data_IF_646063034251
#
_entry.id   IF_646063034251
#
_cell.length_a   1.000
_cell.length_b   1.000
_cell.length_c   1.000
_cell.angle_alpha   90.00
_cell.angle_beta   90.00
_cell.angle_gamma   90.00
#
_symmetry.space_group_name_H-M   'P 1'
#
loop_
_entity.id
_entity.type
_entity.pdbx_description
1 polymer ?
#
# COMPACT_ATOMS: atom_id res chain seq x y z
N UNK A 1 6.40 -16.40 31.58
CA UNK A 1 6.69 -15.51 31.58
C UNK A 1 6.18 -14.18 32.34
N UNK A 2 5.32 -13.76 32.28
CA UNK A 2 4.40 -12.83 33.15
C UNK A 2 4.76 -13.08 34.42
N UNK A 3 5.10 -14.05 35.26
CA UNK A 3 5.33 -14.17 36.54
C UNK A 3 6.98 -13.55 36.63
N UNK A 4 8.11 -13.42 35.37
CA UNK A 4 9.39 -13.33 35.37
C UNK A 4 9.02 -11.88 34.94
N UNK A 5 7.86 -10.90 34.79
CA UNK A 5 8.28 -9.91 34.22
C UNK A 5 7.13 -8.70 35.16
N UNK A 6 6.47 -9.57 36.45
CA UNK A 6 5.89 -9.03 37.33
C UNK A 6 4.51 -8.16 36.73
N UNK A 7 4.02 -8.28 35.61
CA UNK A 7 2.87 -8.06 34.73
C UNK A 7 1.71 -9.26 33.58
N UNK A 8 1.01 -8.83 33.86
CA UNK A 8 0.07 -9.46 32.92
C UNK A 8 0.34 -9.19 31.12
N UNK A 9 0.88 -9.86 30.17
CA UNK A 9 0.80 -9.84 28.76
C UNK A 9 -0.41 -10.06 28.45
N UNK A 10 -1.58 -10.98 28.37
CA UNK A 10 -2.49 -11.26 28.23
C UNK A 10 -3.69 -11.39 28.69
N UNK A 11 -4.70 -10.45 28.54
CA UNK A 11 -5.95 -10.75 29.45
C UNK A 11 -6.90 -11.72 28.62
N UNK A 12 -6.99 -12.89 29.44
CA UNK A 12 -8.32 -13.74 29.38
C UNK A 12 -9.33 -13.54 29.63
N UNK A 13 -10.64 -13.89 28.83
CA UNK A 13 -11.98 -13.60 29.14
C UNK A 13 -13.05 -14.62 28.24
N UNK A 14 -13.87 -15.13 28.85
CA UNK A 14 -15.08 -16.10 28.44
C UNK A 14 -15.36 -15.81 26.90
N UNK A 15 -14.74 -14.43 26.13
CA UNK A 15 -14.95 -14.32 24.72
C UNK A 15 -13.90 -13.90 23.75
N UNK A 16 -12.50 -14.67 24.68
CA UNK A 16 -10.83 -14.87 23.86
C UNK A 16 -10.45 -14.02 24.86
N UNK A 17 -9.04 -13.47 23.96
CA UNK A 17 -8.17 -13.71 24.64
C UNK A 17 -6.96 -12.63 24.18
N UNK A 18 -7.03 -11.48 24.74
CA UNK A 18 -6.50 -9.93 23.99
C UNK A 18 -5.07 -9.91 24.92
N UNK A 19 -4.03 -8.70 24.41
CA UNK A 19 -2.96 -8.34 24.44
C UNK A 19 -3.19 -7.13 25.73
N UNK A 20 -2.77 -7.33 26.82
CA UNK A 20 -2.72 -6.22 27.80
C UNK A 20 -1.70 -5.09 26.97
N UNK A 21 -1.32 -3.57 27.85
CA UNK A 21 -0.97 -2.52 27.44
C UNK A 21 0.89 -2.92 27.22
N UNK A 22 1.58 -3.51 28.45
CA UNK A 22 2.47 -4.48 28.47
C UNK A 22 2.79 -5.62 27.21
N UNK A 23 1.57 -6.61 27.19
CA UNK A 23 2.24 -7.44 26.02
C UNK A 23 1.89 -6.55 24.32
N UNK A 24 1.31 -5.92 24.11
CA UNK A 24 1.34 -5.36 22.85
C UNK A 24 3.35 -4.60 22.87
N UNK A 25 3.55 -3.68 24.11
CA UNK A 25 4.94 -3.80 23.75
C UNK A 25 6.02 -4.68 24.21
N UNK A 26 5.78 -5.93 24.76
CA UNK A 26 6.51 -6.87 24.69
C UNK A 26 6.14 -8.01 23.60
N UNK A 27 5.22 -7.93 22.70
CA UNK A 27 5.07 -8.53 21.44
C UNK A 27 5.75 -7.44 20.44
N UNK A 28 5.98 -6.57 20.30
CA UNK A 28 6.65 -5.46 19.14
C UNK A 28 8.13 -5.79 19.36
N UNK A 29 8.46 -5.86 20.80
CA UNK A 29 10.32 -5.91 20.81
C UNK A 29 10.82 -7.21 20.85
N UNK A 30 9.90 -8.51 20.81
CA UNK A 30 10.25 -9.56 20.78
C UNK A 30 10.09 -9.99 19.34
N UNK A 31 9.07 -8.95 18.61
CA UNK A 31 9.47 -8.98 17.00
C UNK A 31 10.25 -8.22 16.22
N UNK A 32 10.81 -7.53 17.02
CA UNK A 32 12.33 -6.68 16.75
C UNK A 32 13.60 -7.38 16.82
N UNK A 33 13.55 -8.29 18.27
CA UNK A 33 14.79 -9.24 18.72
C UNK A 33 14.66 -10.14 17.11
N UNK A 34 13.37 -10.73 17.20
CA UNK A 34 13.80 -12.25 15.99
C UNK A 34 13.99 -11.62 14.72
N UNK A 35 13.38 -10.36 14.19
CA UNK A 35 13.69 -9.78 12.99
C UNK A 35 15.64 -9.42 13.08
N UNK A 36 16.13 -9.06 14.10
CA UNK A 36 17.62 -9.20 14.34
C UNK A 36 18.61 -10.08 14.30
N UNK A 37 17.57 -11.42 14.56
CA UNK A 37 18.30 -12.66 14.43
C UNK A 37 18.29 -13.28 13.31
N UNK A 38 16.83 -13.31 12.75
CA UNK A 38 16.86 -13.81 11.56
C UNK A 38 17.80 -12.70 10.60
N UNK A 39 18.52 -11.56 10.82
CA UNK A 39 19.03 -10.77 10.26
C UNK A 39 20.73 -11.11 10.01
N UNK A 40 20.70 -11.41 11.28
CA UNK A 40 22.16 -12.33 11.39
C UNK A 40 22.52 -13.60 11.13
N UNK A 41 21.36 -14.25 10.78
CA UNK A 41 21.86 -15.62 10.62
C UNK A 41 21.66 -15.48 8.95
N UNK A 42 20.75 -14.25 8.28
CA UNK A 42 21.30 -14.35 6.70
C UNK A 42 22.61 -13.70 6.69
N UNK A 43 22.96 -12.89 6.82
CA UNK A 43 24.12 -12.24 6.88
C UNK A 43 25.03 -12.98 7.19
N UNK A 44 25.23 -14.28 7.84
CA UNK A 44 26.16 -15.48 8.17
C UNK A 44 25.72 -16.07 6.47
N UNK A 45 24.87 -16.48 6.54
CA UNK A 45 24.85 -17.48 5.45
C UNK A 45 24.89 -16.45 3.88
N UNK A 46 24.53 -15.57 3.69
CA UNK A 46 24.65 -14.67 2.69
C UNK A 46 26.01 -14.87 2.23
N UNK A 47 27.40 -14.60 3.63
CA UNK A 47 28.32 -14.45 3.21
C UNK A 47 29.32 -16.08 2.47
N UNK A 48 28.28 -16.80 2.59
CA UNK A 48 28.71 -18.51 2.75
C UNK A 48 28.02 -18.78 1.71
N UNK A 49 27.03 -18.48 0.74
CA UNK A 49 26.31 -18.74 -0.67
C UNK A 49 25.23 -17.89 -1.06
N UNK A 50 25.14 -17.85 -2.20
CA UNK A 50 24.05 -17.21 -2.72
C UNK A 50 22.62 -17.81 -2.71
N UNK A 51 21.65 -16.60 -2.24
CA UNK A 51 20.69 -16.50 -1.64
C UNK A 51 19.71 -17.45 -2.93
N UNK A 52 18.76 -18.26 -2.30
CA UNK A 52 18.02 -19.11 -3.18
C UNK A 52 16.86 -19.16 -2.89
N UNK A 53 16.03 -19.85 -3.67
CA UNK A 53 14.50 -20.67 -2.87
C UNK A 53 13.53 -19.73 -4.06
N UNK A 54 12.69 -20.21 -4.19
CA UNK A 54 11.12 -19.60 -3.95
C UNK A 54 10.85 -18.31 -3.44
N UNK A 55 10.46 -16.78 -3.97
CA UNK A 55 9.76 -16.28 -3.22
C UNK A 55 8.48 -15.83 -4.50
N UNK A 56 7.24 -15.96 -3.93
CA UNK A 56 5.95 -15.71 -4.39
C UNK A 56 5.12 -14.23 -4.00
N UNK A 57 4.80 -13.33 -4.19
CA UNK A 57 4.51 -12.39 -3.93
C UNK A 57 3.15 -12.04 -5.24
N UNK A 58 2.31 -11.32 -4.05
CA UNK A 58 1.22 -10.91 -4.55
C UNK A 58 1.34 -8.95 -4.46
N UNK A 59 0.73 -8.40 -5.48
CA UNK A 59 0.60 -7.22 -5.29
C UNK A 59 -0.70 -6.70 -6.09
N UNK A 60 -0.93 -5.26 -5.89
CA UNK A 60 -2.34 -4.64 -6.22
C UNK A 60 -1.72 -4.15 -8.09
N UNK A 61 -2.70 -4.32 -8.90
CA UNK A 61 -1.85 -4.02 -10.26
C UNK A 61 -1.31 -2.99 -10.95
N UNK A 62 -1.72 -1.74 -9.96
CA UNK A 62 -0.94 -0.59 -10.35
C UNK A 62 0.24 -0.42 -10.01
N UNK A 63 0.27 -0.49 -8.35
CA UNK A 63 1.57 -0.73 -7.80
C UNK A 63 2.65 -1.95 -8.06
N UNK A 64 2.09 -2.73 -8.81
CA UNK A 64 2.66 -4.16 -9.32
C UNK A 64 3.54 -3.51 -10.46
N UNK A 65 2.78 -3.33 -11.29
CA UNK A 65 3.27 -3.08 -12.62
C UNK A 65 4.29 -1.87 -13.45
N UNK A 66 3.98 -0.27 -12.40
CA UNK A 66 4.27 0.74 -12.26
C UNK A 66 5.81 0.43 -11.76
N UNK A 67 5.88 0.06 -10.42
CA UNK A 67 6.91 -0.18 -9.41
C UNK A 67 7.31 -1.39 -9.06
N UNK A 68 6.62 -2.23 -8.34
CA UNK A 68 7.02 -3.34 -8.08
C UNK A 68 7.77 -4.16 -9.57
N UNK A 69 7.38 -3.99 -10.53
CA UNK A 69 7.84 -5.19 -11.49
C UNK A 69 9.30 -5.07 -11.39
N UNK A 70 10.02 -3.69 -11.70
CA UNK A 70 11.18 -2.95 -11.57
C UNK A 70 11.98 -3.30 -10.73
N UNK A 71 11.56 -3.12 -9.28
CA UNK A 71 12.29 -4.03 -8.32
C UNK A 71 12.74 -5.41 -7.99
N UNK A 72 11.62 -5.50 -8.59
CA UNK A 72 11.16 -7.27 -8.52
C UNK A 72 12.77 -7.66 -9.43
N UNK A 73 12.95 -7.05 -10.97
CA UNK A 73 13.85 -7.91 -11.80
C UNK A 73 14.94 -7.33 -11.29
N UNK A 74 15.08 -5.84 -10.91
CA UNK A 74 16.50 -5.36 -10.24
C UNK A 74 17.20 -6.47 -8.90
N UNK A 75 16.37 -7.36 -8.48
CA UNK A 75 16.25 -7.55 -7.10
C UNK A 75 16.67 -9.25 -7.26
N UNK A 76 15.65 -10.09 -8.57
CA UNK A 76 15.72 -10.92 -9.36
C UNK A 76 17.52 -11.21 -9.84
N UNK A 77 17.62 -10.34 -10.83
CA UNK A 77 18.90 -9.87 -11.64
C UNK A 77 20.16 -9.89 -10.34
N UNK A 78 20.41 -9.63 -9.59
CA UNK A 78 20.72 -9.77 -8.33
C UNK A 78 21.13 -10.90 -7.44
N UNK A 79 20.03 -11.78 -7.61
CA UNK A 79 19.81 -12.96 -7.30
C UNK A 79 19.58 -14.68 -7.85
N UNK A 80 20.35 -14.48 -8.92
CA UNK A 80 19.75 -15.86 -10.28
C UNK A 80 19.52 -17.03 -9.36
N UNK A 81 19.86 -17.49 -8.32
CA UNK A 81 19.24 -18.36 -7.92
C UNK A 81 17.84 -18.52 -6.87
N UNK A 82 17.14 -17.04 -7.19
CA UNK A 82 16.15 -17.09 -6.81
C UNK A 82 14.85 -17.25 -7.74
N UNK A 83 14.13 -18.13 -7.65
CA UNK A 83 12.48 -18.21 -8.50
C UNK A 83 11.58 -17.27 -8.04
N UNK A 84 11.61 -15.75 -8.82
CA UNK A 84 10.74 -15.24 -8.18
C UNK A 84 9.30 -15.26 -9.00
N UNK A 85 8.26 -15.17 -8.58
CA UNK A 85 6.77 -15.04 -9.05
C UNK A 85 6.02 -14.03 -8.26
N UNK A 86 5.98 -13.11 -9.21
CA UNK A 86 4.61 -11.75 -9.05
C UNK A 86 3.53 -11.79 -9.85
N UNK A 87 2.83 -11.98 -8.90
CA UNK A 87 0.99 -12.37 -8.92
C UNK A 87 0.47 -10.29 -8.89
N UNK A 88 -0.20 -10.35 -9.61
CA UNK A 88 -0.82 -8.78 -9.69
C UNK A 88 -2.79 -9.17 -9.55
N UNK A 89 -3.27 -8.59 -9.00
CA UNK A 89 -4.44 -8.74 -8.34
C UNK A 89 -5.11 -7.74 -7.72
N UNK A 90 -6.52 -7.16 -7.83
CA UNK A 90 -7.10 -6.57 -7.15
C UNK A 90 -8.79 -7.12 -6.86
N UNK A 91 -9.23 -7.46 -5.83
CA UNK A 91 -8.59 -7.17 -4.57
C UNK A 91 -7.39 -8.21 -4.65
N UNK A 92 -5.98 -8.03 -3.60
CA UNK A 92 -5.21 -8.57 -2.78
C UNK A 92 -5.38 -10.27 -2.80
N UNK A 93 -4.67 -11.11 -2.78
CA UNK A 93 -4.85 -12.48 -2.46
C UNK A 93 -4.82 -12.54 -0.81
N UNK A 94 -5.11 -13.77 -0.45
CA UNK A 94 -4.62 -14.39 0.62
C UNK A 94 -3.80 -15.23 0.65
N UNK A 95 -2.82 -14.42 1.35
CA UNK A 95 -1.11 -15.32 1.41
C UNK A 95 -1.51 -17.22 1.85
N UNK A 96 -2.39 -17.20 2.95
CA UNK A 96 -2.47 -19.21 2.68
C UNK A 96 -2.92 -19.52 1.80
N UNK A 97 -4.09 -19.33 1.59
CA UNK A 97 -4.51 -20.08 0.28
C UNK A 97 -4.23 -19.80 -0.98
N UNK A 98 -3.63 -19.08 -1.60
CA UNK A 98 -2.69 -19.16 -2.53
C UNK A 98 -0.99 -19.29 -1.97
N UNK A 99 -0.46 -19.50 -1.16
CA UNK A 99 0.94 -19.94 -0.58
C UNK A 99 1.44 -19.05 -1.29
N UNK A 100 1.55 -17.86 -0.70
CA UNK A 100 2.21 -16.72 -1.12
C UNK A 100 3.49 -16.51 -0.05
N UNK A 101 4.40 -15.94 -0.01
CA UNK A 101 5.61 -15.63 1.01
C UNK A 101 5.29 -14.18 0.99
N UNK A 102 4.65 -13.12 0.33
CA UNK A 102 4.41 -11.59 0.78
C UNK A 102 3.16 -11.18 -0.33
N UNK A 103 2.15 -10.66 0.82
CA UNK A 103 1.61 -9.73 -0.17
C UNK A 103 1.91 -8.10 0.04
N UNK A 104 1.76 -7.21 -0.54
CA UNK A 104 2.32 -6.09 -0.63
C UNK A 104 0.81 -5.12 -1.38
N UNK A 105 0.11 -4.45 -0.20
CA UNK A 105 -0.98 -3.65 -0.44
C UNK A 105 -0.85 -2.40 -0.39
N UNK A 106 -1.78 -1.35 -1.09
CA UNK A 106 -1.57 -0.03 -1.16
C UNK A 106 -3.01 0.14 -0.05
N UNK A 107 -3.45 0.98 0.88
CA UNK A 107 -5.00 1.23 1.28
C UNK A 107 -4.56 0.15 2.93
N UNK A 108 -5.97 0.01 3.07
CA UNK A 108 -6.37 -0.35 4.34
C UNK A 108 -6.04 -1.63 4.67
N UNK A 109 -5.54 -2.19 5.53
CA UNK A 109 -5.03 -3.34 5.77
C UNK A 109 -6.39 -4.39 6.07
N UNK A 110 -6.73 -5.64 5.32
CA UNK A 110 -7.94 -6.41 5.63
C UNK A 110 -7.79 -6.49 7.11
N UNK A 111 -8.87 -6.70 7.91
CA UNK A 111 -8.93 -7.38 9.16
C UNK A 111 -7.96 -8.45 9.10
N UNK A 112 -6.90 -8.19 9.95
CA UNK A 112 -5.78 -9.62 9.94
C UNK A 112 -5.29 -10.16 10.77
N UNK A 113 -5.50 -11.84 10.40
CA UNK A 113 -4.63 -12.88 11.49
C UNK A 113 -3.20 -12.67 10.84
N UNK A 114 -3.07 -11.76 9.96
CA UNK A 114 -1.51 -11.70 9.15
C UNK A 114 -0.66 -10.56 9.81
N UNK A 115 0.67 -11.21 9.78
CA UNK A 115 1.35 -10.20 10.00
C UNK A 115 1.56 -9.51 9.35
N UNK A 116 1.56 -7.78 9.77
CA UNK A 116 1.51 -6.77 8.55
C UNK A 116 2.84 -5.76 8.85
N UNK A 117 3.72 -5.41 7.74
CA UNK A 117 4.50 -4.29 8.08
C UNK A 117 4.73 -3.31 7.13
N UNK A 118 4.34 -1.74 7.46
CA UNK A 118 4.40 -0.41 6.48
C UNK A 118 5.54 -0.55 6.33
N UNK A 119 5.23 -0.51 4.79
CA UNK A 119 6.95 -0.11 4.00
C UNK A 119 7.27 1.53 3.94
N UNK A 120 5.74 2.56 3.79
CA UNK A 120 5.85 3.53 3.40
C UNK A 120 4.69 4.36 3.57
N UNK A 121 4.80 5.43 3.65
CA UNK A 121 3.65 6.67 3.71
C UNK A 121 3.26 6.61 2.56
N UNK A 122 1.88 6.93 2.10
CA UNK A 122 1.57 7.41 0.75
C UNK A 122 -0.07 8.21 1.03
N UNK A 123 0.19 9.11 0.03
CA UNK A 123 -1.34 9.77 0.40
C UNK A 123 -2.11 9.65 -1.24
N UNK A 124 -3.08 9.68 -1.44
CA UNK A 124 -3.65 9.65 -2.56
C UNK A 124 -4.56 11.49 -2.53
N UNK A 125 -4.36 12.13 -3.78
CA UNK A 125 -4.85 13.52 -3.98
C UNK A 125 -5.78 12.99 -5.23
N UNK A 126 -6.62 14.22 -5.14
CA UNK A 126 -7.26 14.40 -6.47
C UNK A 126 -6.77 15.17 -7.51
N UNK A 127 -7.29 14.52 -8.74
CA UNK A 127 -6.74 14.91 -9.78
C UNK A 127 -7.61 15.29 -11.19
N UNK A 128 -7.80 15.62 -11.93
CA UNK A 128 -8.44 16.55 -12.90
C UNK A 128 -7.93 17.09 -13.91
N UNK A 129 -8.51 16.58 -15.53
CA UNK A 129 -7.87 17.34 -16.60
C UNK A 129 -7.84 19.01 -16.72
N UNK A 130 -6.81 19.31 -16.90
CA UNK A 130 -7.33 21.01 -17.54
C UNK A 130 -8.42 21.27 -18.45
N UNK A 131 -8.74 20.43 -19.37
CA UNK A 131 -9.34 20.21 -20.36
C UNK A 131 -11.43 20.12 -19.38
N UNK A 132 -11.44 19.10 -18.80
CA UNK A 132 -12.49 19.07 -17.44
C UNK A 132 -12.55 20.25 -17.25
N UNK A 133 -11.36 20.78 -16.43
CA UNK A 133 -11.62 22.64 -15.13
C UNK A 133 -12.38 23.39 -16.44
N UNK A 134 -12.13 23.99 -17.29
CA UNK A 134 -12.01 24.80 -18.71
C UNK A 134 -13.29 24.18 -19.15
N UNK A 135 -14.35 23.15 -18.90
CA UNK A 135 -15.63 23.03 -19.79
C UNK A 135 -16.59 23.28 -18.81
N UNK A 136 -15.85 22.70 -17.74
CA UNK A 136 -17.17 22.64 -16.28
C UNK A 136 -17.01 24.48 -15.93
N UNK A 137 -16.03 25.38 -16.37
CA UNK A 137 -16.16 26.65 -15.98
C UNK A 137 -15.51 27.05 -14.28
N UNK A 138 -15.56 25.65 -13.81
CA UNK A 138 -15.39 25.96 -12.43
C UNK A 138 -14.10 25.94 -11.65
N UNK A 139 -13.54 26.94 -10.90
CA UNK A 139 -12.41 27.48 -9.95
C UNK A 139 -12.71 26.60 -9.01
N UNK A 140 -12.02 24.83 -8.72
CA UNK A 140 -12.45 23.97 -7.41
C UNK A 140 -12.02 24.62 -6.34
N UNK A 141 -12.15 25.09 -5.61
CA UNK A 141 -11.54 25.90 -4.47
C UNK A 141 -12.34 25.77 -3.12
N UNK A 142 -13.66 24.41 -3.44
CA UNK A 142 -14.02 24.08 -2.25
C UNK A 142 -14.90 22.44 -2.57
N UNK A 143 -15.05 21.39 -1.15
CA UNK A 143 -15.53 20.53 -1.63
C UNK A 143 -17.19 19.72 -2.16
N UNK A 144 -17.71 21.57 -1.30
CA UNK A 144 -18.99 21.46 -2.41
C UNK A 144 -18.77 21.66 -4.32
N UNK A 145 -17.73 22.27 -4.40
CA UNK A 145 -17.26 22.46 -6.28
C UNK A 145 -17.16 21.33 -6.40
N UNK A 146 -16.36 20.38 -6.25
CA UNK A 146 -15.84 19.07 -6.30
C UNK A 146 -17.15 18.27 -6.70
N UNK A 147 -17.83 18.17 -5.62
CA UNK A 147 -19.18 17.15 -5.90
C UNK A 147 -20.43 17.47 -6.91
N UNK A 148 -19.93 18.72 -7.55
CA UNK A 148 -20.66 19.22 -8.89
C UNK A 148 -19.48 18.68 -10.22
N UNK A 149 -18.61 17.94 -10.22
CA UNK A 149 -17.98 17.50 -11.38
C UNK A 149 -18.26 16.14 -11.61
N UNK A 150 -18.61 15.35 -12.69
CA UNK A 150 -18.43 14.24 -12.83
C UNK A 150 -17.04 13.16 -12.43
N UNK A 151 -17.16 12.27 -11.44
CA UNK A 151 -16.34 11.36 -11.09
C UNK A 151 -15.68 10.31 -11.56
N UNK A 152 -14.49 9.77 -11.65
CA UNK A 152 -14.52 8.66 -11.63
C UNK A 152 -14.52 7.25 -10.64
N UNK A 153 -14.92 6.18 -10.45
CA UNK A 153 -14.95 5.53 -9.23
C UNK A 153 -13.80 4.46 -9.43
N UNK A 154 -13.06 3.82 -8.96
CA UNK A 154 -12.01 2.85 -8.46
C UNK A 154 -12.77 1.97 -7.42
N UNK A 155 -12.62 1.07 -8.26
CA UNK A 155 -13.11 -0.50 -7.35
C UNK A 155 -12.10 -1.31 -6.82
N UNK A 156 -11.00 -0.10 -6.11
CA UNK A 156 -9.90 -1.00 -5.61
C UNK A 156 -9.87 -1.29 -4.40
N UNK A 157 -10.64 -0.25 -2.88
CA UNK A 157 -10.59 -0.37 -1.82
C UNK A 157 -12.32 -0.90 -1.30
N UNK A 158 -12.49 -1.14 -0.11
CA UNK A 158 -14.01 -1.53 0.56
C UNK A 158 -14.65 -0.40 0.64
N UNK A 159 -14.26 0.61 0.23
CA UNK A 159 -15.01 1.56 0.24
C UNK A 159 -15.99 1.83 -0.77
N UNK A 160 -17.47 2.63 -0.09
CA UNK A 160 -18.53 2.24 -1.45
C UNK A 160 -17.90 3.22 -2.54
N UNK A 161 -17.83 2.91 -3.84
CA UNK A 161 -17.02 3.44 -4.67
C UNK A 161 -18.08 5.00 -5.31
N UNK A 162 -18.47 6.06 -4.29
CA UNK A 162 -19.05 6.99 -4.74
C UNK A 162 -18.86 8.21 -3.87
N UNK A 163 -17.96 7.37 -2.43
CA UNK A 163 -17.66 8.65 -1.06
C UNK A 163 -16.54 8.89 -0.89
N UNK A 164 -15.61 10.06 -1.38
CA UNK A 164 -14.04 9.61 -0.47
C UNK A 164 -13.98 10.57 0.39
N UNK A 165 -13.28 10.06 1.36
CA UNK A 165 -12.86 10.53 3.16
C UNK A 165 -11.51 11.28 2.73
N UNK A 166 -11.46 12.02 2.78
CA UNK A 166 -10.31 12.64 2.62
C UNK A 166 -9.76 13.41 3.86
N UNK A 167 -8.58 13.73 4.14
CA UNK A 167 -8.07 14.56 5.41
C UNK A 167 -7.51 16.17 5.18
N UNK A 168 -8.08 16.98 5.75
CA UNK A 168 -7.36 18.26 5.87
C UNK A 168 -6.89 18.84 7.00
N UNK A 169 -6.79 20.10 6.54
CA UNK A 169 -5.91 20.97 8.23
C UNK A 169 -7.24 20.92 8.85
N UNK A 170 -8.45 21.20 8.66
CA UNK A 170 -10.06 21.44 9.65
C UNK A 170 -10.34 19.65 10.31
N UNK A 171 -9.78 18.62 9.60
CA UNK A 171 -10.24 17.51 10.25
C UNK A 171 -10.43 17.06 9.15
N UNK A 172 -11.52 15.47 9.28
CA UNK A 172 -11.92 15.03 7.51
C UNK A 172 -13.24 15.54 6.99
N UNK A 173 -13.16 15.00 5.92
CA UNK A 173 -14.21 15.48 4.76
C UNK A 173 -14.61 14.37 3.92
N UNK A 174 -15.76 14.48 3.98
CA UNK A 174 -16.50 13.12 3.29
C UNK A 174 -17.30 14.21 2.07
N UNK A 175 -16.75 13.40 1.17
CA UNK A 175 -17.88 13.97 0.41
C UNK A 175 -18.49 12.59 -0.95
N UNK A 176 -19.53 13.07 -1.10
CA UNK A 176 -20.36 12.19 -1.95
C UNK A 176 -20.33 12.51 -3.44
N UNK A 177 -20.17 11.88 -4.39
CA UNK A 177 -19.71 12.06 -5.60
C UNK A 177 -20.66 11.61 -7.01
N UNK A 178 -20.88 11.86 -7.96
CA UNK A 178 -21.68 10.73 -8.70
C UNK A 178 -21.12 10.29 -9.95
N UNK A 179 -20.86 8.83 -10.22
CA UNK A 179 -19.68 8.44 -11.21
C UNK A 179 -20.51 7.72 -12.02
N UNK A 180 -20.39 8.09 -13.43
CA UNK A 180 -20.98 7.23 -14.67
C UNK A 180 -20.08 6.17 -14.98
N UNK A 181 -18.59 6.24 -14.57
CA UNK A 181 -17.65 5.63 -14.71
C UNK A 181 -16.78 4.80 -13.82
N UNK A 182 -16.93 3.78 -14.00
CA UNK A 182 -16.60 3.02 -12.90
C UNK A 182 -15.54 1.81 -13.55
N UNK A 183 -14.23 1.38 -12.44
CA UNK A 183 -13.33 0.27 -13.12
C UNK A 183 -12.51 0.08 -11.74
N UNK A 184 -12.06 -1.23 -12.38
CA UNK A 184 -11.29 -2.01 -11.36
C UNK A 184 -9.73 -1.69 -11.54
N UNK A 185 -9.13 -1.19 -12.71
CA UNK A 185 -8.05 -1.00 -12.97
C UNK A 185 -7.61 0.94 -13.05
N UNK A 186 -6.98 1.19 -11.65
CA UNK A 186 -6.21 2.72 -11.97
C UNK A 186 -6.01 3.28 -12.58
N UNK A 187 -5.02 2.11 -13.92
CA UNK A 187 -4.42 2.91 -15.12
C UNK A 187 -5.46 3.41 -16.41
N UNK A 188 -7.05 2.82 -16.11
CA UNK A 188 -7.82 2.81 -16.86
C UNK A 188 -8.67 4.26 -16.12
N UNK A 189 -8.41 4.50 -15.06
CA UNK A 189 -8.83 5.48 -14.70
C UNK A 189 -8.46 6.62 -14.83
N UNK A 190 -7.02 6.35 -14.57
CA UNK A 190 -6.19 7.32 -15.09
C UNK A 190 -6.38 8.30 -16.46
N UNK A 191 -5.83 7.37 -17.29
CA UNK A 191 -6.56 7.48 -19.04
C UNK A 191 -7.87 8.24 -19.11
N UNK A 192 -8.59 7.95 -18.33
CA UNK A 192 -9.59 8.44 -18.70
C UNK A 192 -10.30 9.66 -17.95
N UNK A 193 -9.66 9.87 -16.76
CA UNK A 193 -9.20 11.50 -16.35
C UNK A 193 -8.67 12.05 -17.24
N UNK A 194 -7.41 11.78 -17.63
CA UNK A 194 -6.60 12.40 -18.57
C UNK A 194 -7.67 13.13 -20.00
N UNK A 195 -8.70 12.23 -20.32
CA UNK A 195 -9.51 12.36 -21.50
C UNK A 195 -10.60 13.53 -20.54
N UNK A 196 -10.35 14.19 -19.99
CA UNK A 196 -11.51 15.06 -19.23
C UNK A 196 -12.82 14.56 -19.00
N UNK A 197 -12.68 13.18 -18.46
CA UNK A 197 -13.84 12.44 -17.80
C UNK A 197 -14.72 12.47 -16.75
N UNK A 198 -13.37 12.94 -16.09
CA UNK A 198 -13.78 13.10 -14.56
C UNK A 198 -12.76 13.08 -13.81
N UNK A 199 -13.16 13.51 -12.48
CA UNK A 199 -11.93 13.68 -11.44
C UNK A 199 -11.30 11.94 -10.69
N UNK A 200 -10.48 12.13 -10.76
CA UNK A 200 -9.81 10.82 -10.03
C UNK A 200 -9.35 11.09 -8.54
N UNK A 201 -8.86 10.10 -7.56
CA UNK A 201 -8.12 10.23 -6.42
C UNK A 201 -7.26 8.96 -6.65
N UNK A 202 -5.90 9.14 -6.94
CA UNK A 202 -4.72 8.81 -6.90
C UNK A 202 -3.20 9.08 -6.07
N UNK A 203 -2.94 7.77 -5.85
CA UNK A 203 -1.52 8.19 -5.26
C UNK A 203 -0.69 8.84 -6.17
N UNK A 204 0.32 9.86 -5.35
CA UNK A 204 0.82 10.96 -5.88
C UNK A 204 1.44 10.25 -7.14
N UNK A 205 2.80 9.38 -6.64
CA UNK A 205 2.93 8.31 -7.82
C UNK A 205 2.85 7.95 -9.02
N UNK A 206 1.66 7.46 -8.65
CA UNK A 206 1.13 6.93 -9.84
C UNK A 206 0.59 8.10 -11.18
N UNK A 207 0.74 9.51 -10.10
CA UNK A 207 0.09 10.41 -11.78
C UNK A 207 0.97 11.14 -12.15
N UNK A 208 2.58 10.88 -11.12
CA UNK A 208 3.37 12.04 -11.44
C UNK A 208 4.00 12.36 -13.17
N UNK A 209 4.08 10.83 -13.56
CA UNK A 209 4.22 11.74 -15.21
C UNK A 209 2.95 12.61 -15.95
N UNK A 210 1.29 12.64 -15.53
CA UNK A 210 0.43 12.89 -16.08
C UNK A 210 0.73 14.56 -15.23
N UNK A 211 1.13 14.64 -13.93
CA UNK A 211 1.28 15.90 -13.55
C UNK A 211 2.27 16.75 -13.92
N UNK A 212 3.38 16.36 -14.27
CA UNK A 212 4.65 17.03 -14.77
C UNK A 212 4.38 17.28 -16.36
N UNK A 213 3.67 16.41 -17.53
CA UNK A 213 2.95 16.63 -18.47
C UNK A 213 1.84 17.91 -18.76
N UNK A 214 1.29 18.01 -17.39
CA UNK A 214 0.40 18.96 -17.17
C UNK A 214 -1.08 18.14 -18.23
N UNK A 215 -1.15 16.49 -18.21
CA UNK A 215 -2.37 16.26 -18.72
C UNK A 215 -3.07 16.03 -17.62
N UNK A 216 -2.68 15.98 -16.02
CA UNK A 216 -3.45 16.00 -15.06
C UNK A 216 -3.10 17.32 -14.21
N UNK A 217 -4.48 18.09 -13.58
CA UNK A 217 -3.70 19.01 -12.28
C UNK A 217 -4.28 18.79 -10.86
N UNK A 218 -3.16 18.95 -9.92
CA UNK A 218 -3.72 18.39 -8.40
C UNK A 218 -4.99 19.65 -8.65
N UNK A 219 -6.33 19.15 -7.93
CA UNK A 219 -7.34 20.33 -7.25
C UNK A 219 -6.84 19.45 -5.69
N UNK A 220 -7.88 20.91 -5.17
CA UNK A 220 -7.96 20.41 -3.75
C UNK A 220 -6.76 20.18 -2.78
N UNK A 221 -5.06 20.62 -3.16
CA UNK A 221 -3.86 20.41 -2.07
C UNK A 221 -4.10 19.91 -0.96
N UNK A 222 -5.19 20.88 -0.33
CA UNK A 222 -4.79 20.39 1.28
C UNK A 222 -5.86 19.64 1.60
N UNK A 223 -6.55 18.81 0.66
CA UNK A 223 -7.28 17.67 1.00
C UNK A 223 -6.60 16.41 0.60
N UNK A 224 -5.99 15.65 1.24
CA UNK A 224 -5.60 14.19 0.85
C UNK A 224 -6.14 12.79 1.47
N UNK A 225 -5.81 11.71 1.19
CA UNK A 225 -6.34 10.48 1.65
C UNK A 225 -4.73 9.57 1.99
N UNK A 226 -5.20 9.24 2.93
CA UNK A 226 -3.51 8.73 3.74
C UNK A 226 -4.18 6.83 2.60
N UNK A 227 -2.86 6.49 2.62
CA UNK A 227 -3.33 5.10 1.89
C UNK A 227 -2.04 4.98 1.67
N UNK A 228 -1.38 3.99 3.24
CA UNK A 228 0.32 3.50 3.07
C UNK A 228 0.02 2.59 2.35
N UNK A 229 1.83 1.83 2.23
CA UNK A 229 1.69 0.75 1.62
C UNK A 229 2.60 -0.35 2.44
N UNK A 230 1.97 -1.30 2.80
CA UNK A 230 2.05 -2.59 3.37
C UNK A 230 2.51 -3.77 3.11
N UNK A 231 3.26 -4.55 3.67
CA UNK A 231 3.93 -5.69 3.50
C UNK A 231 2.92 -6.64 4.54
N UNK A 232 2.21 -7.93 3.88
CA UNK A 232 1.42 -8.47 4.74
C UNK A 232 1.87 -10.31 4.52
N UNK A 233 1.90 -11.09 5.29
CA UNK A 233 2.09 -12.66 5.33
C UNK A 233 1.43 -13.36 6.27
N UNK A 234 1.59 -14.60 6.40
CA UNK A 234 1.06 -15.56 7.07
C UNK A 234 2.36 -16.20 7.94
N UNK A 235 1.62 -16.43 9.22
CA UNK A 235 2.65 -16.84 10.28
C UNK A 235 3.65 -15.69 11.31
N UNK A 236 4.59 -16.13 11.78
CA UNK A 236 5.39 -15.33 12.82
C UNK A 236 6.71 -14.84 12.22
N UNK A 237 6.75 -15.59 11.26
CA UNK A 237 8.16 -15.57 10.21
C UNK A 237 8.68 -15.77 9.15
N UNK A 238 9.37 -14.28 8.85
CA UNK A 238 8.96 -14.69 7.19
C UNK A 238 10.32 -15.57 6.39
N UNK A 239 9.98 -16.35 5.16
CA UNK A 239 10.94 -16.84 5.19
C UNK A 239 12.18 -16.01 4.53
N UNK A 240 13.71 -16.37 4.08
CA UNK A 240 14.61 -15.94 3.69
C UNK A 240 14.57 -14.85 2.79
N UNK A 241 13.96 -15.69 1.71
CA UNK A 241 13.89 -15.16 0.71
C UNK A 241 13.12 -13.62 0.35
N UNK A 242 11.63 -13.65 1.18
CA UNK A 242 10.71 -12.63 1.29
C UNK A 242 11.26 -11.70 2.48
N UNK A 243 12.22 -12.22 2.96
CA UNK A 243 12.85 -10.98 4.05
C UNK A 243 14.14 -10.38 3.84
N UNK A 244 15.00 -10.81 2.76
CA UNK A 244 15.73 -10.53 2.12
C UNK A 244 15.29 -9.13 0.70
N UNK A 245 13.52 -9.85 0.18
CA UNK A 245 13.67 -8.88 -0.43
C UNK A 245 12.76 -7.60 -0.28
N UNK A 246 12.32 -7.27 1.12
CA UNK A 246 11.62 -6.55 1.90
C UNK A 246 12.78 -5.18 2.53
N UNK A 247 14.15 -6.03 2.75
CA UNK A 247 15.09 -5.28 3.09
C UNK A 247 15.77 -4.45 2.07
N UNK A 248 15.59 -5.11 0.42
CA UNK A 248 16.26 -4.34 -0.56
C UNK A 248 15.10 -3.54 -1.21
N UNK A 249 13.73 -3.80 -0.85
CA UNK A 249 12.60 -2.91 -1.34
C UNK A 249 12.48 -1.85 -0.74
N UNK A 250 12.72 -1.26 0.43
CA UNK A 250 12.31 -0.57 1.24
C UNK A 250 13.17 0.91 1.15
N UNK A 251 14.72 0.40 1.10
CA UNK A 251 15.92 1.04 0.69
C UNK A 251 15.24 1.72 -0.77
N UNK A 252 14.81 0.82 -1.85
CA UNK A 252 15.17 1.03 -3.27
C UNK A 252 13.45 2.01 -3.37
N UNK A 253 12.67 1.98 -3.09
CA UNK A 253 11.38 2.57 -2.85
C UNK A 253 11.70 4.05 -2.35
N UNK A 254 12.63 4.78 -1.51
CA UNK A 254 13.15 5.77 -0.97
C UNK A 254 14.06 6.40 -1.92
N UNK A 255 14.89 5.78 -2.53
CA UNK A 255 15.77 6.55 -3.70
C UNK A 255 14.73 6.95 -4.51
N UNK A 256 14.23 6.16 -4.96
CA UNK A 256 13.36 6.75 -6.01
C UNK A 256 11.62 7.40 -5.94
N UNK A 257 11.79 8.30 -4.56
CA UNK A 257 10.90 9.10 -3.42
C UNK A 257 9.57 8.76 -3.65
N UNK A 258 9.44 7.12 -3.57
CA UNK A 258 7.89 6.64 -3.81
C UNK A 258 7.74 6.61 -2.06
N UNK A 259 8.73 6.29 -1.50
CA UNK A 259 8.73 6.09 0.32
C UNK A 259 9.09 7.57 0.72
N UNK A 260 8.45 7.79 1.92
CA UNK A 260 9.00 9.41 2.32
C UNK A 260 9.05 8.61 3.83
#
# INVERSE_FOLDING_TARGET
METRLGCPLVLRNTRGMALTGEGKRFLAGADDILERIAALEDAVTSARGTLKGKLHINCSWGFGERVLSLAAAEFAAANPEIELTLLLSDPPLDPVQSGLDLVIHIGELPESRFHAKRLFRNDRILCASPSLLQKTGSSVTSPADLAKLPAISIDEDRLPGNIWELKGKNGAVRIRFHSSLRTNSSETATRWAEAGLGVILRSRWAVSDALQSGKLTQILPDLTMPSSGYAYYAGNRLASPARSFLRFLVPWLKQRGIAS
#
